data_IF_380052606551
#
_entry.id   IF_380052606551
#
_cell.length_a   1.000
_cell.length_b   1.000
_cell.length_c   1.000
_cell.angle_alpha   90.00
_cell.angle_beta   90.00
_cell.angle_gamma   90.00
#
_symmetry.space_group_name_H-M   'P 1'
#
loop_
_entity.id
_entity.type
_entity.pdbx_description
1 polymer ?
#
# COMPACT_ATOMS: atom_id res chain seq x y z
N UNK A 1 37.32 -4.88 -66.63
CA UNK A 1 36.36 -4.18 -66.01
C UNK A 1 36.00 -4.25 -64.71
N UNK A 2 35.90 -3.64 -63.47
CA UNK A 2 35.57 -3.93 -62.41
C UNK A 2 35.10 -3.53 -61.71
N UNK A 3 33.46 -3.92 -61.16
CA UNK A 3 32.10 -3.54 -60.76
C UNK A 3 32.12 -3.21 -59.30
N UNK A 4 32.47 -1.81 -59.41
CA UNK A 4 31.99 -1.38 -57.98
C UNK A 4 30.87 -0.98 -56.94
N UNK A 5 30.30 -2.25 -55.85
CA UNK A 5 29.25 -2.61 -55.15
C UNK A 5 29.46 -1.06 -54.51
N UNK A 6 27.89 -0.30 -54.51
CA UNK A 6 27.66 0.68 -53.31
C UNK A 6 27.07 -0.34 -52.39
N UNK A 7 27.42 0.13 -50.95
CA UNK A 7 26.73 -0.52 -50.23
C UNK A 7 25.87 0.72 -49.82
N UNK A 8 24.25 1.07 -50.16
CA UNK A 8 23.56 1.86 -49.46
C UNK A 8 22.90 1.12 -47.83
N UNK A 9 24.22 2.25 -46.83
CA UNK A 9 23.45 1.84 -45.58
C UNK A 9 22.63 3.10 -45.05
N UNK A 10 21.13 2.49 -45.07
CA UNK A 10 19.88 3.29 -44.24
C UNK A 10 20.38 3.05 -42.80
N UNK A 11 20.24 4.40 -42.10
CA UNK A 11 20.49 5.05 -41.26
C UNK A 11 18.90 4.94 -40.96
N UNK A 12 18.01 4.12 -39.99
CA UNK A 12 17.13 4.20 -38.99
C UNK A 12 17.08 5.22 -38.30
N UNK A 13 16.66 6.36 -38.59
CA UNK A 13 16.36 7.32 -37.12
C UNK A 13 15.69 6.76 -36.53
N UNK A 14 15.52 6.06 -35.02
CA UNK A 14 14.86 6.28 -34.30
C UNK A 14 14.33 7.31 -33.47
N UNK A 15 13.36 7.72 -34.11
CA UNK A 15 12.28 9.14 -33.27
C UNK A 15 12.38 8.39 -32.01
N UNK A 16 13.07 8.73 -30.90
CA UNK A 16 12.95 8.56 -29.28
C UNK A 16 11.51 9.65 -28.72
N UNK A 17 10.64 9.24 -28.42
CA UNK A 17 9.55 9.83 -27.67
C UNK A 17 10.38 10.79 -26.25
N UNK A 18 10.53 11.43 -26.97
CA UNK A 18 10.97 12.54 -25.91
C UNK A 18 10.10 12.53 -24.83
N UNK A 19 9.68 12.01 -23.40
CA UNK A 19 8.65 11.98 -22.70
C UNK A 19 9.51 13.16 -22.28
N UNK A 20 8.89 14.30 -22.06
CA UNK A 20 9.00 15.96 -21.08
C UNK A 20 8.18 15.20 -20.23
N UNK A 21 8.85 15.32 -18.55
CA UNK A 21 8.13 14.85 -17.49
C UNK A 21 7.22 16.15 -17.15
N UNK A 22 5.88 16.04 -17.32
CA UNK A 22 4.94 17.41 -16.73
C UNK A 22 5.67 17.68 -16.07
N UNK A 23 5.67 19.47 -15.37
CA UNK A 23 6.71 19.70 -14.31
C UNK A 23 5.50 19.68 -13.11
N UNK A 24 5.03 19.04 -12.91
CA UNK A 24 3.62 19.26 -12.13
C UNK A 24 3.82 17.88 -10.26
N UNK A 25 5.61 17.43 -10.84
CA UNK A 25 5.32 16.73 -9.50
C UNK A 25 6.26 17.08 -8.91
N UNK A 26 5.55 18.06 -8.02
CA UNK A 26 6.15 18.75 -6.59
C UNK A 26 6.09 17.50 -5.93
N UNK A 27 7.06 16.94 -5.27
CA UNK A 27 6.89 15.89 -4.55
C UNK A 27 6.93 17.23 -2.96
N UNK A 28 5.82 17.01 -2.48
CA UNK A 28 5.34 17.17 -1.42
C UNK A 28 6.29 16.68 -0.28
N UNK A 29 6.28 17.47 0.71
CA UNK A 29 6.53 16.74 2.01
C UNK A 29 6.04 15.34 2.03
N UNK A 30 6.28 14.00 2.77
CA UNK A 30 5.78 13.03 2.97
C UNK A 30 4.32 13.34 3.60
N UNK A 31 4.01 12.49 4.17
CA UNK A 31 2.34 12.60 4.01
C UNK A 31 2.42 12.86 5.27
N UNK A 32 0.99 13.69 5.57
CA UNK A 32 0.97 14.20 7.09
C UNK A 32 -0.42 12.53 7.86
N UNK A 33 0.58 12.16 8.88
CA UNK A 33 -0.10 10.93 9.91
C UNK A 33 -0.62 11.37 10.62
N UNK A 34 -2.35 11.00 10.65
CA UNK A 34 -3.09 11.17 11.87
C UNK A 34 -3.34 9.78 12.72
N UNK A 35 -3.64 10.02 13.94
CA UNK A 35 -3.60 8.89 14.77
C UNK A 35 -5.02 8.12 14.40
N UNK A 36 -4.74 6.62 14.11
CA UNK A 36 -6.36 5.95 13.89
C UNK A 36 -7.16 5.80 15.29
N UNK A 37 -8.20 5.90 15.40
CA UNK A 37 -8.92 6.12 16.78
C UNK A 37 -8.46 4.72 17.64
N UNK A 38 -8.42 5.36 18.83
CA UNK A 38 -8.50 4.87 19.99
C UNK A 38 -9.03 3.55 20.24
N UNK A 39 -10.12 3.30 19.88
CA UNK A 39 -11.10 2.34 20.03
C UNK A 39 -10.65 1.32 19.45
N UNK A 40 -10.21 1.60 18.18
CA UNK A 40 -9.64 0.61 16.82
C UNK A 40 -8.42 0.34 16.66
N UNK A 41 -7.36 0.67 17.29
CA UNK A 41 -6.03 0.90 17.60
C UNK A 41 -5.13 1.72 18.46
N UNK A 42 -4.19 1.31 18.71
CA UNK A 42 -3.42 1.70 19.74
C UNK A 42 -1.42 2.04 18.99
N UNK A 43 -1.02 3.72 18.95
CA UNK A 43 0.50 3.08 18.22
C UNK A 43 0.46 2.72 16.62
N UNK A 44 -0.99 3.47 16.18
CA UNK A 44 -1.32 3.08 14.53
C UNK A 44 -1.58 4.62 14.16
N UNK A 45 -0.76 5.48 12.72
CA UNK A 45 -1.19 6.32 12.11
C UNK A 45 -1.32 6.08 10.61
N UNK A 46 -2.47 6.82 10.35
CA UNK A 46 -2.97 6.74 8.77
C UNK A 46 -2.83 8.26 8.36
N UNK A 47 -2.58 7.92 6.81
CA UNK A 47 -2.54 9.41 5.97
C UNK A 47 -3.02 8.54 4.68
N UNK A 48 -4.72 9.91 3.98
CA UNK A 48 -4.70 9.35 2.80
C UNK A 48 -3.74 9.77 1.95
N UNK A 49 -3.15 8.97 0.62
CA UNK A 49 -2.29 9.74 -0.20
C UNK A 49 -3.21 10.27 -1.69
N UNK A 50 -4.26 8.90 -1.85
CA UNK A 50 -4.93 9.48 -3.22
C UNK A 50 -6.53 8.93 -2.73
N UNK A 51 -7.34 9.82 -3.42
CA UNK A 51 -8.83 9.27 -3.28
C UNK A 51 -9.24 9.85 -2.02
N UNK A 52 -10.59 8.72 -1.75
CA UNK A 52 -11.53 8.76 -0.73
C UNK A 52 -12.18 6.90 -0.53
N UNK A 53 -12.17 6.86 1.16
CA UNK A 53 -11.97 5.42 1.47
C UNK A 53 -13.94 5.31 1.27
N UNK A 54 -14.33 6.35 1.33
CA UNK A 54 -15.93 6.51 1.02
C UNK A 54 -16.45 7.23 0.19
N UNK A 55 -16.09 6.90 -0.78
CA UNK A 55 -16.65 7.15 -2.29
C UNK A 55 -16.32 5.59 -3.01
N UNK A 56 -17.77 5.52 -4.06
CA UNK A 56 -16.69 4.14 -5.02
C UNK A 56 -16.24 4.77 -5.95
N UNK A 57 -14.90 4.54 -5.53
CA UNK A 57 -13.90 4.76 -6.57
C UNK A 57 -11.89 4.53 -5.90
N UNK A 58 -11.01 4.29 -6.75
CA UNK A 58 -10.08 3.81 -5.98
C UNK A 58 -9.50 4.95 -4.84
N UNK A 59 -9.25 3.98 -3.95
CA UNK A 59 -8.26 5.25 -2.59
C UNK A 59 -6.60 4.28 -2.62
N UNK A 60 -6.35 5.35 -1.83
CA UNK A 60 -4.46 4.87 -1.67
C UNK A 60 -4.61 5.31 -0.15
N UNK A 61 -4.23 4.54 1.05
CA UNK A 61 -3.80 5.00 2.49
C UNK A 61 -2.56 4.40 2.80
N UNK A 62 -1.78 5.26 3.29
CA UNK A 62 -0.19 4.48 4.08
C UNK A 62 -0.72 4.58 5.66
N UNK A 63 -0.07 3.59 6.37
CA UNK A 63 -0.38 3.66 8.19
C UNK A 63 1.08 2.91 8.33
N UNK A 64 1.07 3.94 9.33
CA UNK A 64 2.92 3.36 10.24
C UNK A 64 2.08 2.83 11.18
N UNK A 65 2.84 1.89 12.11
CA UNK A 65 2.42 0.92 12.99
C UNK A 65 3.85 1.08 13.69
N UNK A 66 3.92 1.83 15.33
CA UNK A 66 5.20 1.88 15.65
C UNK A 66 5.19 0.57 16.71
N UNK A 67 6.35 0.32 17.25
CA UNK A 67 6.49 -1.01 17.87
C UNK A 67 5.85 -0.82 19.33
N UNK A 68 5.04 -2.38 19.18
CA UNK A 68 4.12 -2.25 20.25
C UNK A 68 2.73 -1.85 20.18
N UNK A 69 2.74 -0.74 18.99
CA UNK A 69 1.51 -0.73 18.25
C UNK A 69 0.43 -1.66 17.75
N UNK A 70 -0.73 -2.07 17.58
CA UNK A 70 -1.85 -2.68 17.02
C UNK A 70 -2.89 -2.20 16.80
N UNK A 71 -3.31 -2.60 15.94
CA UNK A 71 -4.68 -2.46 15.03
C UNK A 71 -5.22 -3.68 15.30
N UNK A 72 -6.45 -3.30 16.09
CA UNK A 72 -7.42 -4.73 16.77
C UNK A 72 -8.56 -5.53 15.48
N UNK A 73 -8.79 -6.67 15.54
CA UNK A 73 -9.51 -7.21 14.47
C UNK A 73 -10.78 -6.81 14.27
N UNK A 74 -10.45 -6.38 12.88
CA UNK A 74 -11.82 -6.01 12.16
C UNK A 74 -11.90 -6.42 10.74
N UNK A 75 -13.18 -6.22 9.94
CA UNK A 75 -13.12 -6.48 8.47
C UNK A 75 -13.05 -4.77 7.43
N UNK A 76 -13.16 -5.02 6.56
CA UNK A 76 -13.47 -4.03 5.58
C UNK A 76 -14.59 -4.78 4.28
N UNK A 77 -15.43 -3.84 3.98
CA UNK A 77 -16.18 -4.38 3.02
C UNK A 77 -15.50 -4.81 1.27
N UNK A 78 -14.75 -3.94 1.26
CA UNK A 78 -13.54 -3.74 0.20
C UNK A 78 -12.80 -4.76 0.11
N UNK A 79 -12.25 -5.42 -0.85
CA UNK A 79 -10.95 -5.89 -0.77
C UNK A 79 -10.03 -5.04 -1.19
N UNK A 80 -8.68 -5.48 -0.34
CA UNK A 80 -7.65 -4.64 -0.70
C UNK A 80 -6.25 -5.12 -0.69
N UNK A 81 -5.66 -4.36 -1.45
CA UNK A 81 -3.91 -4.94 -1.68
C UNK A 81 -2.75 -4.29 -0.44
N UNK A 82 -1.86 -4.78 -0.05
CA UNK A 82 -1.18 -4.34 0.96
C UNK A 82 -0.08 -4.32 0.19
N UNK A 83 1.15 -3.47 0.66
CA UNK A 83 2.41 -3.15 -0.24
C UNK A 83 3.38 -2.50 1.95
N UNK A 84 4.10 -3.61 1.93
CA UNK A 84 5.07 -3.18 2.98
C UNK A 84 6.28 -1.92 2.28
N UNK A 85 6.25 -1.10 2.97
CA UNK A 85 6.80 0.12 2.11
C UNK A 85 8.09 0.11 3.26
N UNK A 86 8.16 -0.32 4.16
CA UNK A 86 9.41 0.40 5.18
C UNK A 86 9.18 -0.93 6.40
N UNK A 87 9.75 -1.34 6.82
CA UNK A 87 10.21 -2.12 8.41
C UNK A 87 9.58 -3.65 7.48
N UNK A 88 9.19 -4.21 8.79
CA UNK A 88 8.27 -5.63 8.93
C UNK A 88 6.97 -5.39 9.44
N UNK A 89 6.31 -5.69 8.66
CA UNK A 89 4.48 -5.69 9.36
C UNK A 89 4.32 -6.85 9.52
N UNK A 90 3.72 -7.01 11.00
CA UNK A 90 3.30 -8.33 11.45
C UNK A 90 1.84 -8.25 10.89
N UNK A 91 0.98 -9.09 10.27
CA UNK A 91 0.13 -9.27 10.19
C UNK A 91 -1.15 -10.50 10.23
N UNK A 92 -2.32 -10.92 11.04
CA UNK A 92 -2.35 -11.51 10.78
C UNK A 92 -3.83 -11.72 10.59
N UNK A 93 -4.37 -12.98 10.44
CA UNK A 93 -5.94 -13.18 10.14
C UNK A 93 -6.89 -14.23 10.67
N UNK A 94 -7.87 -13.56 11.35
CA UNK A 94 -8.84 -14.48 12.36
C UNK A 94 -9.41 -13.16 12.94
N UNK A 95 -10.29 -13.22 13.77
CA UNK A 95 -10.94 -12.83 14.68
C UNK A 95 -10.86 -12.27 16.07
N UNK A 96 -9.73 -13.05 16.46
CA UNK A 96 -8.71 -12.85 18.05
C UNK A 96 -7.22 -11.83 17.32
N UNK A 97 -7.12 -11.15 18.34
CA UNK A 97 -5.76 -10.70 18.47
C UNK A 97 -4.70 -11.68 18.99
N UNK A 98 -3.65 -11.66 18.13
CA UNK A 98 -2.92 -12.70 18.43
C UNK A 98 -1.68 -12.56 17.88
N UNK A 99 -1.07 -11.73 18.43
CA UNK A 99 0.44 -11.28 18.48
C UNK A 99 1.56 -12.50 17.90
N UNK A 100 1.24 -13.63 18.23
CA UNK A 100 2.43 -14.64 18.26
C UNK A 100 1.99 -15.65 16.97
N UNK A 101 0.43 -15.69 16.72
CA UNK A 101 0.09 -16.07 15.02
C UNK A 101 0.14 -15.14 13.61
N UNK A 102 0.54 -14.00 14.21
CA UNK A 102 0.92 -13.00 12.78
C UNK A 102 2.02 -13.48 12.23
N UNK A 103 1.82 -13.46 10.77
CA UNK A 103 3.05 -13.35 9.40
C UNK A 103 3.35 -12.41 9.71
N UNK A 104 5.10 -12.26 9.52
CA UNK A 104 5.83 -11.37 9.63
C UNK A 104 6.07 -11.28 8.09
N UNK A 105 5.84 -9.90 7.55
CA UNK A 105 5.78 -9.49 6.02
C UNK A 105 7.14 -8.33 5.77
N UNK A 106 8.34 -8.77 5.35
CA UNK A 106 8.85 -7.74 5.10
C UNK A 106 8.79 -6.43 4.02
N UNK A 107 9.48 -5.76 4.51
CA UNK A 107 9.69 -4.36 3.24
C UNK A 107 9.61 -5.14 1.67
N UNK A 108 8.92 -4.39 0.66
CA UNK A 108 8.38 -4.95 -0.16
C UNK A 108 7.37 -5.95 -0.54
N UNK A 109 6.86 -6.97 0.33
CA UNK A 109 6.26 -7.66 0.43
C UNK A 109 4.37 -6.83 -0.33
N UNK A 110 4.14 -7.78 -0.69
CA UNK A 110 2.51 -7.39 -1.58
C UNK A 110 1.68 -8.44 -1.38
N UNK A 111 0.62 -8.63 -1.14
CA UNK A 111 -0.44 -9.26 -0.36
C UNK A 111 -2.16 -8.80 -1.02
N UNK A 112 -2.68 -9.50 -0.95
CA UNK A 112 -4.75 -9.42 -1.33
C UNK A 112 -5.14 -9.38 0.37
N UNK A 113 -5.96 -8.72 0.54
CA UNK A 113 -6.79 -9.06 1.67
C UNK A 113 -8.39 -8.73 1.28
N UNK A 114 -8.68 -10.08 1.47
CA UNK A 114 -10.21 -10.24 0.77
C UNK A 114 -11.34 -9.35 1.41
N UNK A 115 -12.46 -8.73 1.08
CA UNK A 115 -13.29 -8.49 1.31
C UNK A 115 -13.97 -9.02 2.14
N UNK A 116 -14.54 -8.43 3.44
CA UNK A 116 -15.10 -9.21 4.93
C UNK A 116 -14.39 -10.36 5.76
N UNK A 117 -13.06 -10.40 5.43
CA UNK A 117 -12.05 -11.28 6.32
C UNK A 117 -11.54 -10.60 7.20
N UNK A 118 -11.76 -11.41 8.55
CA UNK A 118 -11.09 -10.32 9.78
C UNK A 118 -9.63 -10.66 9.47
N UNK A 119 -9.06 -9.47 9.80
CA UNK A 119 -7.63 -9.31 10.04
C UNK A 119 -7.35 -8.12 11.17
N UNK A 120 -6.06 -8.75 11.51
CA UNK A 120 -5.43 -7.58 12.71
C UNK A 120 -3.77 -7.06 12.03
N UNK A 121 -3.13 -6.21 12.47
CA UNK A 121 -1.79 -5.61 12.60
C UNK A 121 -1.03 -5.45 13.96
N UNK A 122 0.30 -5.77 14.09
CA UNK A 122 0.55 -5.63 14.66
C UNK A 122 2.57 -5.13 14.86
N UNK A 123 2.58 -4.20 15.85
CA UNK A 123 4.30 -3.36 15.26
C UNK A 123 5.03 -4.46 16.20
N UNK A 124 5.63 -5.54 15.89
CA UNK A 124 6.77 -6.36 16.72
C UNK A 124 7.92 -5.21 16.71
N UNK A 125 8.26 -4.18 15.72
CA UNK A 125 8.54 -3.25 15.35
C UNK A 125 7.91 -2.01 14.59
N UNK A 126 8.68 -1.34 14.40
CA UNK A 126 7.99 0.10 13.36
C UNK A 126 8.36 -0.23 12.12
N UNK A 127 6.50 -0.40 11.46
CA UNK A 127 6.41 -0.84 9.61
C UNK A 127 5.53 0.44 9.27
N UNK A 128 5.98 0.28 7.69
CA UNK A 128 4.99 1.51 7.31
C UNK A 128 4.35 0.43 6.11
N UNK A 129 3.39 0.70 5.79
CA UNK A 129 2.39 -0.10 4.68
C UNK A 129 1.59 1.09 4.24
N UNK A 130 1.15 0.72 2.69
CA UNK A 130 0.35 0.91 2.16
C UNK A 130 -1.03 0.16 1.44
N UNK A 131 -2.31 0.63 2.22
CA UNK A 131 -3.13 0.11 1.40
C UNK A 131 -4.15 0.27 0.08
N UNK A 132 -4.06 -0.17 -0.66
CA UNK A 132 -5.00 0.93 -1.72
C UNK A 132 -6.52 -0.47 -2.06
N UNK A 133 -7.68 -0.06 -2.66
CA UNK A 133 -8.51 -0.66 -2.85
C UNK A 133 -9.76 0.21 -3.47
N UNK A 134 -10.85 0.09 -3.80
CA UNK A 134 -12.22 0.86 -4.04
C UNK A 134 -13.05 0.39 -3.14
N UNK A 135 -13.48 1.91 -2.92
CA UNK A 135 -14.33 1.97 -1.95
C UNK A 135 -15.76 2.25 -2.70
N UNK A 136 -16.78 2.13 -1.34
CA UNK A 136 -16.79 2.70 -0.38
C UNK A 136 -16.37 1.26 0.75
N UNK A 137 -15.63 1.97 1.69
CA UNK A 137 -14.59 1.26 2.65
C UNK A 137 -14.93 1.55 3.85
N UNK A 138 -15.36 0.66 4.69
CA UNK A 138 -15.65 0.87 6.35
C UNK A 138 -14.64 0.24 6.95
N UNK A 139 -14.56 0.37 8.69
CA UNK A 139 -13.32 -0.38 9.42
C UNK A 139 -15.03 -0.85 10.39
N UNK A 140 -15.07 -2.31 10.47
CA UNK A 140 -15.96 -2.99 11.19
C UNK A 140 -14.98 -4.04 12.10
N UNK A 141 -15.10 -3.37 13.30
CA UNK A 141 -14.63 -3.96 14.31
C UNK A 141 -15.24 -5.90 14.45
N UNK A 142 -14.03 -6.50 14.77
CA UNK A 142 -14.58 -7.95 15.37
C UNK A 142 -15.08 -7.72 17.00
N UNK A 143 -16.60 -8.26 17.37
CA UNK A 143 -16.79 -7.70 18.71
C UNK A 143 -15.57 -8.92 19.53
N UNK A 144 -15.79 -9.11 20.62
CA UNK A 144 -14.42 -9.54 21.46
C UNK A 144 -15.76 -10.63 22.26
N UNK A 145 -15.64 -12.03 22.12
CA UNK A 145 -16.30 -12.93 22.85
C UNK A 145 -15.77 -13.13 24.23
#
# INVERSE_FOLDING_TARGET
>A
MRAAWFALTSVIAVAGCAHTPSASNAWTTGPTFAPMAAATATGAFAATLDGSTTKAAPYTIRVHITKGGKILPHTHPDPRVITVVDGNLCYGFGEAFDPEACTMYPEGSYFLVPGNVPHYGYGKEDAVYQESGVGPSAFVLVPTK
#
